data_IF_201692534083
#
_entry.id   IF_201692534083
#
_cell.length_a   1.000
_cell.length_b   1.000
_cell.length_c   1.000
_cell.angle_alpha   90.00
_cell.angle_beta   90.00
_cell.angle_gamma   90.00
#
_symmetry.space_group_name_H-M   'P 1'
#
loop_
_entity.id
_entity.type
_entity.pdbx_description
1 polymer ?
#
# COMPACT_ATOMS: atom_id res chain seq x y z
N UNK A 1 11.41 7.32 -1.47
CA UNK A 1 11.98 6.59 -0.63
C UNK A 1 13.23 7.22 -0.02
N UNK A 2 14.58 7.31 -1.19
CA UNK A 2 15.55 7.58 -0.98
C UNK A 2 16.61 8.45 -0.22
N UNK A 3 15.26 9.41 0.13
CA UNK A 3 15.69 10.54 1.38
C UNK A 3 15.19 10.57 2.43
N UNK A 4 14.65 9.47 2.70
CA UNK A 4 14.04 9.17 4.37
C UNK A 4 15.19 7.64 4.34
N UNK A 5 15.80 7.78 3.57
CA UNK A 5 16.76 6.44 3.70
C UNK A 5 17.77 6.95 3.76
N UNK A 6 18.39 8.11 3.37
CA UNK A 6 19.84 9.14 3.78
C UNK A 6 19.51 9.74 5.25
N UNK A 7 18.54 10.09 5.48
CA UNK A 7 18.43 10.74 6.56
C UNK A 7 18.33 9.70 7.88
N UNK A 8 18.32 8.62 7.57
CA UNK A 8 17.91 7.36 8.72
C UNK A 8 17.02 7.38 9.52
N UNK A 9 16.03 8.11 8.63
CA UNK A 9 14.68 8.27 9.66
C UNK A 9 14.47 6.71 9.35
N UNK A 10 13.70 6.26 10.79
CA UNK A 10 12.93 4.80 10.71
C UNK A 10 11.38 5.40 10.28
N UNK A 11 10.77 4.69 9.69
CA UNK A 11 9.62 5.25 9.02
C UNK A 11 8.62 3.89 8.45
N UNK A 12 7.48 3.74 8.89
CA UNK A 12 6.19 3.24 7.70
C UNK A 12 5.32 4.32 7.30
N UNK A 13 5.55 3.99 6.47
CA UNK A 13 4.45 4.80 5.26
C UNK A 13 3.51 4.28 4.17
N UNK A 14 2.09 4.19 4.83
CA UNK A 14 1.10 4.06 4.01
C UNK A 14 0.66 5.39 3.03
N UNK A 15 0.52 4.50 1.37
CA UNK A 15 -0.37 5.22 0.49
C UNK A 15 -2.28 4.40 0.24
N UNK A 16 -2.40 4.83 0.16
CA UNK A 16 -3.97 4.90 -0.23
C UNK A 16 -5.00 5.79 -0.59
N UNK A 17 -6.10 5.81 -1.21
CA UNK A 17 -7.29 6.81 -1.26
C UNK A 17 -8.38 6.64 -0.05
N UNK A 18 -9.13 7.31 -0.36
CA UNK A 18 -10.20 7.09 0.90
C UNK A 18 -11.22 6.55 0.27
N UNK A 19 -11.74 6.05 -0.83
CA UNK A 19 -12.32 5.34 -1.71
C UNK A 19 -12.73 5.62 -3.00
N UNK A 20 -13.07 4.51 -3.87
CA UNK A 20 -12.77 4.60 -5.38
C UNK A 20 -14.04 5.43 -5.67
N UNK A 21 -13.65 6.45 -6.49
CA UNK A 21 -14.69 7.15 -7.42
C UNK A 21 -14.12 7.30 -9.06
N UNK A 22 -15.35 6.49 -9.33
CA UNK A 22 -14.84 6.32 -10.81
C UNK A 22 -15.72 7.54 -11.53
N UNK A 23 -15.04 8.04 -12.71
CA UNK A 23 -15.38 9.01 -13.46
C UNK A 23 -16.71 9.02 -14.26
N UNK A 24 -17.10 7.12 -14.65
CA UNK A 24 -18.09 6.67 -15.53
C UNK A 24 -19.39 7.20 -14.69
N UNK A 25 -19.29 7.01 -13.23
CA UNK A 25 -20.45 7.13 -11.92
C UNK A 25 -20.34 8.69 -11.35
N UNK A 26 -19.15 9.14 -11.74
CA UNK A 26 -19.11 10.37 -10.49
C UNK A 26 -19.51 10.30 -8.96
N UNK A 27 -19.35 9.37 -8.62
CA UNK A 27 -19.82 9.45 -6.95
C UNK A 27 -18.92 7.70 -6.22
N UNK A 28 -18.99 8.23 -4.97
CA UNK A 28 -18.36 6.85 -4.30
C UNK A 28 -18.74 5.59 -4.46
N UNK A 29 -18.25 4.86 -4.55
CA UNK A 29 -18.30 3.36 -4.80
C UNK A 29 -17.44 2.47 -3.79
N UNK A 30 -18.10 1.05 -3.63
CA UNK A 30 -17.45 0.41 -3.16
C UNK A 30 -16.16 -0.35 -3.25
N UNK A 31 -15.65 -0.01 -4.37
CA UNK A 31 -15.06 -0.59 -5.00
C UNK A 31 -13.55 -0.70 -4.38
N UNK A 32 -12.56 -1.83 -4.81
CA UNK A 32 -11.52 -1.58 -3.56
C UNK A 32 -10.56 -0.41 -4.04
N UNK A 33 -10.02 0.04 -3.50
CA UNK A 33 -8.83 0.89 -3.57
C UNK A 33 -7.02 0.31 -3.96
N UNK A 34 -6.28 1.01 -4.35
CA UNK A 34 -5.09 0.06 -4.14
C UNK A 34 -4.17 0.87 -3.20
N UNK A 35 -3.20 0.24 -2.08
CA UNK A 35 -2.54 0.43 -1.36
C UNK A 35 -1.12 -0.09 -1.81
N UNK A 36 -0.40 0.52 -0.90
CA UNK A 36 1.17 0.69 -0.39
C UNK A 36 1.76 0.91 0.56
N UNK A 37 2.26 -0.03 1.39
CA UNK A 37 3.26 0.27 1.68
C UNK A 37 4.27 -0.08 2.06
N UNK A 38 5.12 1.05 2.44
CA UNK A 38 6.85 1.15 3.10
C UNK A 38 7.58 0.81 4.04
N UNK A 39 7.85 0.27 4.31
CA UNK A 39 9.16 0.11 6.07
C UNK A 39 10.37 0.35 5.41
N UNK A 40 11.55 1.34 6.33
CA UNK A 40 12.32 1.05 6.50
C UNK A 40 12.89 0.19 7.55
N UNK A 41 12.45 -0.12 8.44
CA UNK A 41 12.75 -1.15 9.50
C UNK A 41 12.83 -2.83 8.34
N UNK A 42 12.25 -3.15 7.50
CA UNK A 42 11.35 -4.42 6.39
C UNK A 42 12.96 -4.28 4.99
N UNK A 43 14.06 -4.83 5.65
CA UNK A 43 15.14 -4.46 4.23
C UNK A 43 15.05 -5.55 4.12
N UNK A 44 14.73 -6.59 4.24
CA UNK A 44 14.55 -8.16 3.32
C UNK A 44 13.70 -7.69 2.16
N UNK A 45 14.29 -8.32 1.00
CA UNK A 45 13.63 -8.23 -0.26
C UNK A 45 12.83 -8.97 0.22
N UNK A 46 12.67 -10.46 0.55
CA UNK A 46 11.99 -11.58 0.53
C UNK A 46 10.51 -11.66 1.14
N UNK A 47 10.15 -10.21 2.07
CA UNK A 47 9.09 -9.83 2.52
C UNK A 47 8.55 -8.64 1.73
N UNK A 48 8.96 -8.13 -0.01
CA UNK A 48 8.39 -7.72 -0.86
C UNK A 48 7.24 -8.46 -1.62
N UNK A 49 6.35 -8.07 -2.35
CA UNK A 49 5.65 -8.50 -2.89
C UNK A 49 6.33 -8.45 -4.46
N UNK A 50 5.82 -8.95 -5.72
CA UNK A 50 6.34 -8.86 -6.93
C UNK A 50 5.93 -7.72 -7.53
N UNK A 51 4.54 -7.39 -6.83
CA UNK A 51 4.29 -6.07 -7.76
C UNK A 51 5.11 -4.80 -7.92
N UNK A 52 5.54 -4.48 -9.00
CA UNK A 52 6.47 -3.42 -9.67
C UNK A 52 5.73 -1.72 -10.06
N UNK A 53 4.21 -1.58 -10.11
CA UNK A 53 3.06 -0.36 -10.18
C UNK A 53 2.17 -0.61 -9.48
N UNK A 54 2.10 0.91 -9.45
CA UNK A 54 0.86 1.08 -8.04
C UNK A 54 -0.08 1.72 -9.11
N UNK A 55 -1.43 0.73 -9.25
CA UNK A 55 -2.78 1.19 -9.97
C UNK A 55 -3.48 -0.32 -9.66
N UNK A 56 -4.82 -0.04 -9.90
CA UNK A 56 -6.31 -0.35 -9.95
C UNK A 56 -5.74 -2.41 -10.14
N UNK A 57 -4.89 -2.36 -11.25
CA UNK A 57 -4.97 -3.71 -11.73
C UNK A 57 -4.00 -4.79 -11.17
N UNK A 58 -3.13 -4.04 -11.36
CA UNK A 58 -1.20 -4.38 -10.78
C UNK A 58 -1.78 -4.51 -9.09
N UNK A 59 -2.06 -3.96 -8.54
CA UNK A 59 -2.26 -4.22 -6.78
C UNK A 59 -2.91 -5.12 -6.12
N UNK A 60 -3.62 -5.74 -7.01
CA UNK A 60 -4.77 -7.05 -7.10
C UNK A 60 -3.74 -8.74 -7.16
N UNK A 61 -2.00 -8.04 -7.58
CA UNK A 61 -1.56 -9.15 -6.68
C UNK A 61 -0.68 -9.11 -6.02
N UNK A 62 -1.10 -7.96 -5.40
CA UNK A 62 -0.43 -7.68 -3.83
C UNK A 62 0.09 -8.87 -2.92
N UNK A 63 0.98 -8.92 -1.88
CA UNK A 63 0.83 -9.87 -0.62
C UNK A 63 -0.42 -9.68 -0.37
N UNK A 64 -1.52 -8.70 0.53
CA UNK A 64 -2.45 -8.72 0.91
C UNK A 64 -3.90 -9.25 0.40
N UNK A 65 -4.16 -9.45 -1.39
CA UNK A 65 -4.98 -9.83 -1.71
C UNK A 65 -6.16 -8.69 -1.85
N UNK A 66 -7.34 -9.39 -1.93
CA UNK A 66 -8.04 -8.42 -2.48
C UNK A 66 -8.94 -8.19 -0.76
N UNK A 67 -9.12 -6.61 -0.30
CA UNK A 67 -9.68 -6.53 0.70
C UNK A 67 -8.74 -6.66 1.98
N UNK A 68 -8.51 -5.75 2.83
CA UNK A 68 -7.59 -6.30 3.60
C UNK A 68 -7.80 -5.67 4.83
N UNK A 69 -8.47 -6.80 6.22
CA UNK A 69 -8.89 -6.94 6.81
C UNK A 69 -7.66 -6.30 8.47
N UNK A 70 -7.39 -6.05 9.07
CA UNK A 70 -6.63 -5.15 10.27
C UNK A 70 -5.30 -4.82 9.32
N UNK A 71 -5.49 -3.49 8.84
CA UNK A 71 -4.67 -2.55 8.20
C UNK A 71 -3.91 -1.88 8.81
N UNK A 72 -4.50 -1.49 10.14
CA UNK A 72 -4.46 -0.60 11.05
C UNK A 72 -3.05 -1.60 12.04
N UNK A 73 -3.14 -3.36 11.77
CA UNK A 73 -2.47 -3.74 12.79
C UNK A 73 -1.08 -4.42 11.52
N UNK A 74 -1.15 -4.25 10.63
CA UNK A 74 0.15 -4.07 9.41
C UNK A 74 1.12 -3.20 9.93
N UNK A 75 0.15 -2.00 9.83
CA UNK A 75 1.06 -0.95 9.64
C UNK A 75 1.99 -0.72 11.59
N UNK A 76 1.42 -0.86 12.60
CA UNK A 76 1.87 -0.39 13.62
C UNK A 76 2.60 -2.21 14.27
N UNK A 77 1.96 -3.18 13.64
CA UNK A 77 3.01 -4.31 14.32
C UNK A 77 4.13 -4.54 13.45
N UNK A 78 5.32 -4.54 14.48
CA UNK A 78 7.05 -4.04 14.28
C UNK A 78 7.52 -5.00 13.25
#
# INVERSE_FOLDING_TARGET
MKEIEKRGIEAKIAVLPDHATPIKIKTHTADLVPFAIYSTKNKNKDERDEVEKYDEFACRNGKYGRGVENSIEILFED
#
